data_IF_006048264804
#
_entry.id   IF_006048264804
#
_cell.length_a   1.000
_cell.length_b   1.000
_cell.length_c   1.000
_cell.angle_alpha   90.00
_cell.angle_beta   90.00
_cell.angle_gamma   90.00
#
_symmetry.space_group_name_H-M   'P 1'
#
loop_
_entity.id
_entity.type
_entity.pdbx_description
1 polymer ?
#
# COMPACT_ATOMS: atom_id res chain seq x y z
N UNK A 1 33.39 11.62 -2.18
CA UNK A 1 33.83 10.21 -3.22
C UNK A 1 32.72 9.62 -3.88
N UNK A 2 32.04 10.10 -5.15
CA UNK A 2 30.69 9.12 -5.77
C UNK A 2 31.60 8.49 -6.20
N UNK A 3 31.20 7.00 -4.83
CA UNK A 3 30.97 5.80 -5.62
C UNK A 3 30.10 5.09 -6.27
N UNK A 4 29.56 5.01 -7.09
CA UNK A 4 28.31 4.53 -7.75
C UNK A 4 28.83 3.19 -8.03
N UNK A 5 28.12 2.16 -7.67
CA UNK A 5 27.73 0.48 -7.90
C UNK A 5 26.93 -0.08 -8.48
N UNK A 6 26.92 -0.48 -10.00
CA UNK A 6 25.87 -1.05 -10.81
C UNK A 6 25.99 -2.59 -10.38
N UNK A 7 24.97 -3.08 -9.88
CA UNK A 7 24.15 -4.42 -9.91
C UNK A 7 23.20 -5.17 -10.73
N UNK A 8 23.77 -5.91 -11.40
CA UNK A 8 22.86 -6.53 -12.55
C UNK A 8 22.62 -7.98 -12.47
N UNK A 9 21.04 -8.52 -12.13
CA UNK A 9 20.20 -9.68 -11.80
C UNK A 9 19.61 -9.66 -13.49
N UNK A 10 19.73 -10.68 -13.74
CA UNK A 10 18.87 -11.64 -14.60
C UNK A 10 18.13 -12.73 -14.71
N UNK A 11 16.69 -12.88 -14.23
CA UNK A 11 15.59 -13.71 -14.17
C UNK A 11 15.32 -14.33 -15.28
N UNK A 12 15.45 -15.66 -15.14
CA UNK A 12 15.27 -16.77 -16.13
C UNK A 12 13.74 -16.58 -15.87
N UNK A 13 12.67 -17.03 -16.92
CA UNK A 13 11.30 -17.20 -16.84
C UNK A 13 11.19 -18.68 -16.02
N UNK A 14 11.98 -19.51 -15.59
CA UNK A 14 11.85 -20.36 -14.72
C UNK A 14 11.74 -19.72 -13.38
N UNK A 15 12.56 -18.89 -13.26
CA UNK A 15 12.72 -18.45 -12.11
C UNK A 15 11.55 -17.40 -11.49
N UNK A 16 11.20 -16.65 -12.32
CA UNK A 16 9.65 -15.80 -12.39
C UNK A 16 8.67 -16.64 -11.94
N UNK A 17 8.33 -17.76 -12.61
CA UNK A 17 7.16 -18.65 -12.35
C UNK A 17 7.87 -19.50 -10.95
N UNK A 18 8.36 -19.33 -10.72
CA UNK A 18 8.95 -20.36 -9.39
C UNK A 18 9.03 -19.44 -8.57
N UNK A 19 8.49 -18.20 -8.41
CA UNK A 19 8.36 -16.93 -7.76
C UNK A 19 10.24 -16.49 -7.02
N UNK A 20 11.10 -16.74 -7.54
CA UNK A 20 12.27 -16.71 -6.78
C UNK A 20 12.70 -14.98 -6.80
N UNK A 21 13.49 -14.32 -5.77
CA UNK A 21 13.75 -13.17 -5.48
C UNK A 21 15.27 -13.01 -5.19
N UNK A 22 15.54 -11.85 -5.21
CA UNK A 22 16.50 -11.04 -4.44
C UNK A 22 16.58 -10.40 -3.19
N UNK A 23 17.36 -11.21 -2.13
CA UNK A 23 17.19 -10.03 -1.32
C UNK A 23 18.72 -9.54 -0.88
N UNK A 24 18.68 -8.76 -0.62
CA UNK A 24 19.57 -7.45 -0.03
C UNK A 24 19.74 -8.16 1.92
N UNK A 25 21.14 -8.13 2.44
CA UNK A 25 20.69 -8.57 3.75
C UNK A 25 21.41 -7.79 4.15
N UNK A 26 21.15 -7.22 5.41
CA UNK A 26 22.49 -6.68 6.83
C UNK A 26 21.65 -6.71 8.55
N UNK A 27 22.76 -7.60 9.01
CA UNK A 27 22.73 -8.09 10.08
C UNK A 27 21.85 -9.16 9.81
N UNK A 28 21.31 -10.03 9.19
CA UNK A 28 19.65 -11.09 9.10
C UNK A 28 18.50 -10.90 8.70
N UNK A 29 18.50 -9.00 8.50
CA UNK A 29 17.26 -8.66 8.50
C UNK A 29 17.53 -8.87 6.36
N UNK A 30 16.02 -8.26 5.85
CA UNK A 30 16.35 -7.72 4.68
C UNK A 30 16.06 -6.15 4.13
N UNK A 31 16.89 -5.55 3.88
CA UNK A 31 17.07 -4.30 3.64
C UNK A 31 15.76 -3.98 2.05
N UNK A 32 16.87 -4.99 1.04
CA UNK A 32 15.73 -4.57 -0.62
C UNK A 32 15.40 -6.06 -0.92
N UNK A 33 13.87 -6.16 -1.31
CA UNK A 33 13.45 -7.44 -1.86
C UNK A 33 12.77 -7.02 -3.13
N UNK A 34 13.78 -7.76 -4.35
CA UNK A 34 12.93 -7.90 -5.52
C UNK A 34 12.31 -9.44 -5.94
N UNK A 35 11.40 -8.86 -6.55
CA UNK A 35 10.52 -10.09 -6.73
C UNK A 35 9.87 -9.67 -8.09
N UNK A 36 10.29 -10.87 -8.72
CA UNK A 36 9.37 -10.59 -10.34
C UNK A 36 7.79 -11.27 -9.88
N UNK A 37 6.58 -11.18 -10.73
CA UNK A 37 5.53 -11.24 -10.93
C UNK A 37 5.01 -11.83 -11.74
N UNK A 38 4.81 -12.95 -11.97
CA UNK A 38 4.59 -13.52 -13.38
C UNK A 38 2.75 -13.48 -13.70
N UNK A 39 2.01 -13.47 -12.43
CA UNK A 39 0.49 -12.90 -12.84
C UNK A 39 0.11 -11.91 -13.35
N UNK A 40 1.57 -10.91 -13.20
CA UNK A 40 1.05 -9.41 -13.42
C UNK A 40 2.19 -8.65 -14.48
N UNK A 41 2.66 -9.33 -15.19
CA UNK A 41 4.35 -8.78 -15.58
C UNK A 41 4.40 -7.43 -14.97
N UNK A 42 5.33 -7.77 -13.65
CA UNK A 42 5.51 -6.55 -12.99
C UNK A 42 6.98 -7.22 -12.20
N UNK A 43 7.91 -5.98 -11.56
CA UNK A 43 8.74 -6.65 -10.57
C UNK A 43 8.15 -5.50 -9.42
N UNK A 44 7.83 -6.39 -8.36
CA UNK A 44 7.28 -5.82 -6.84
C UNK A 44 9.08 -5.78 -6.19
N UNK A 45 9.01 -4.46 -5.97
CA UNK A 45 10.29 -3.85 -4.74
C UNK A 45 9.85 -3.38 -3.85
N UNK A 46 10.28 -4.02 -2.31
CA UNK A 46 9.73 -4.18 -0.96
C UNK A 46 11.24 -3.88 0.24
N UNK A 47 10.93 -2.79 0.42
CA UNK A 47 11.98 -2.39 1.62
C UNK A 47 11.56 -3.17 2.81
N UNK A 48 12.21 -2.80 3.72
CA UNK A 48 11.89 -3.25 4.87
C UNK A 48 13.08 -1.61 5.87
N UNK A 49 12.48 -1.27 6.82
CA UNK A 49 12.52 -0.50 8.34
C UNK A 49 12.27 -1.43 9.15
N UNK A 50 13.28 -1.04 10.16
CA UNK A 50 12.66 -1.76 11.72
C UNK A 50 11.98 -2.78 11.81
N UNK A 51 12.44 -4.08 10.93
CA UNK A 51 11.34 -4.67 11.09
C UNK A 51 10.00 -5.10 10.37
N UNK A 52 9.80 -4.14 9.98
CA UNK A 52 8.67 -4.26 9.37
C UNK A 52 8.97 -3.55 7.69
N UNK A 53 8.34 -4.36 6.50
CA UNK A 53 8.19 -4.05 5.19
C UNK A 53 7.65 -2.89 5.39
N UNK A 54 8.31 -1.47 4.54
CA UNK A 54 8.05 -0.12 4.94
C UNK A 54 7.34 -0.05 3.10
N UNK A 55 8.06 -0.08 2.13
CA UNK A 55 7.53 0.80 1.15
C UNK A 55 7.13 -0.62 -0.15
N UNK A 56 6.07 -1.07 -1.08
CA UNK A 56 6.45 -1.56 -1.72
C UNK A 56 6.12 -1.05 -3.33
N UNK A 57 6.73 -0.64 -4.16
CA UNK A 57 6.41 -0.26 -5.66
C UNK A 57 6.54 -1.05 -6.51
N UNK A 58 5.58 -1.24 -7.04
CA UNK A 58 5.06 -2.34 -8.14
C UNK A 58 5.79 -1.25 -9.60
N UNK A 59 6.67 -1.93 -10.51
CA UNK A 59 7.19 -1.57 -11.66
C UNK A 59 6.55 -2.19 -12.40
N UNK A 60 5.41 -1.96 -13.62
CA UNK A 60 4.85 -2.76 -14.55
C UNK A 60 5.69 -2.73 -15.63
N UNK A 61 6.31 -4.25 -16.40
CA UNK A 61 6.88 -4.37 -17.14
C UNK A 61 5.87 -3.81 -18.77
N UNK A 62 5.85 -3.31 -19.74
CA UNK A 62 5.11 -2.22 -20.78
C UNK A 62 5.56 -3.16 -21.63
N UNK A 63 5.43 -4.28 -22.33
CA UNK A 63 5.46 -4.93 -22.92
C UNK A 63 4.11 -6.19 -23.39
N UNK A 64 3.99 -6.71 -24.73
CA UNK A 64 3.27 -8.39 -24.82
C UNK A 64 4.22 -9.43 -24.41
N UNK A 65 5.34 -9.19 -24.33
CA UNK A 65 5.84 -10.53 -23.91
C UNK A 65 6.88 -10.35 -22.58
N UNK A 66 6.98 -11.24 -21.72
CA UNK A 66 8.15 -11.06 -20.51
C UNK A 66 9.05 -11.52 -21.43
N UNK A 67 10.25 -10.67 -21.23
CA UNK A 67 11.56 -11.84 -22.37
C UNK A 67 11.83 -12.43 -21.21
N UNK A 68 12.88 -13.61 -21.75
CA UNK A 68 12.83 -14.80 -21.48
C UNK A 68 13.71 -14.61 -20.24
N UNK A 69 14.31 -13.59 -20.32
CA UNK A 69 15.23 -13.17 -19.59
C UNK A 69 14.62 -12.10 -18.97
N UNK A 70 14.66 -11.14 -17.57
CA UNK A 70 14.46 -10.03 -17.10
C UNK A 70 15.62 -9.52 -16.87
N UNK A 71 16.03 -8.42 -17.60
CA UNK A 71 17.36 -7.25 -16.56
C UNK A 71 16.95 -6.39 -15.69
N UNK A 72 17.45 -6.60 -14.81
CA UNK A 72 17.35 -5.59 -13.51
C UNK A 72 18.53 -4.79 -13.21
N UNK A 73 19.13 -3.86 -13.93
CA UNK A 73 20.31 -3.03 -12.84
C UNK A 73 19.63 -1.90 -11.79
N UNK A 74 20.65 -2.38 -11.10
CA UNK A 74 20.71 -1.40 -9.34
C UNK A 74 21.84 -0.20 -9.73
N UNK A 75 21.52 1.17 -9.98
CA UNK A 75 22.25 2.14 -9.81
C UNK A 75 22.25 3.01 -8.59
N UNK A 76 23.13 2.49 -7.11
CA UNK A 76 23.72 3.38 -6.01
C UNK A 76 23.90 4.11 -6.30
N UNK A 77 23.25 5.41 -5.85
CA UNK A 77 23.87 6.98 -5.78
C UNK A 77 23.71 7.55 -4.16
N UNK A 78 24.33 8.54 -4.43
CA UNK A 78 24.01 9.65 -2.95
C UNK A 78 22.63 9.97 -2.57
N UNK A 79 21.72 10.30 -3.57
CA UNK A 79 20.53 10.08 -3.44
C UNK A 79 19.21 9.46 -3.65
N UNK A 80 20.25 7.96 -3.64
CA UNK A 80 18.85 6.95 -3.52
C UNK A 80 19.91 5.26 -4.20
N UNK A 81 18.55 4.67 -4.55
CA UNK A 81 18.90 3.84 -5.54
C UNK A 81 18.33 4.02 -7.11
N UNK A 82 18.74 3.92 -7.91
CA UNK A 82 18.13 4.11 -9.68
C UNK A 82 17.97 2.67 -9.82
N UNK A 83 16.34 2.05 -10.13
CA UNK A 83 16.21 1.16 -10.90
C UNK A 83 16.17 1.34 -12.12
N UNK A 84 16.68 0.39 -12.97
CA UNK A 84 16.47 0.36 -14.67
C UNK A 84 15.70 -0.98 -14.52
N UNK A 85 14.89 -1.02 -15.83
CA UNK A 85 14.57 -2.53 -16.01
C UNK A 85 14.73 -2.55 -17.52
N UNK A 86 14.94 -3.79 -18.42
CA UNK A 86 15.12 -3.70 -19.48
C UNK A 86 16.26 -2.38 -20.15
N UNK A 87 17.10 -1.68 -19.06
CA UNK A 87 17.96 -0.68 -19.44
C UNK A 87 17.32 0.24 -19.56
N UNK A 88 16.01 0.74 -19.38
CA UNK A 88 15.33 1.94 -19.17
C UNK A 88 15.08 2.51 -17.87
N UNK A 89 15.93 4.03 -17.55
CA UNK A 89 15.21 4.03 -16.32
C UNK A 89 14.10 4.12 -15.85
N UNK A 90 13.68 3.28 -14.81
CA UNK A 90 12.35 3.10 -14.49
C UNK A 90 11.73 4.12 -13.13
N UNK A 91 12.77 4.66 -12.09
CA UNK A 91 12.54 5.48 -10.94
C UNK A 91 13.33 5.30 -10.13
N UNK A 92 13.96 6.52 -9.34
CA UNK A 92 14.49 6.63 -8.55
C UNK A 92 14.01 6.37 -6.77
N UNK A 93 14.90 5.64 -5.46
CA UNK A 93 13.98 5.19 -4.62
C UNK A 93 15.61 5.45 -3.58
N UNK A 94 15.11 6.78 -3.29
CA UNK A 94 15.64 7.33 -1.89
C UNK A 94 15.57 6.41 -0.77
N UNK A 95 14.06 5.77 -0.30
CA UNK A 95 14.02 5.12 0.95
C UNK A 95 14.14 3.68 1.32
N UNK A 96 14.55 2.99 0.11
CA UNK A 96 15.31 1.82 -0.14
C UNK A 96 16.45 1.22 1.07
N UNK A 97 16.61 1.80 2.04
CA UNK A 97 17.79 1.17 2.26
C UNK A 97 18.65 2.07 2.06
N UNK A 98 20.61 2.46 2.67
CA UNK A 98 21.71 2.65 1.98
C UNK A 98 22.29 1.00 1.67
N UNK A 99 22.19 0.86 0.26
CA UNK A 99 22.43 -0.24 -0.28
C UNK A 99 24.18 -1.18 0.68
N UNK A 100 25.23 0.10 0.97
CA UNK A 100 26.31 0.04 1.49
C UNK A 100 26.03 -0.62 2.76
N UNK A 101 25.14 -0.70 3.39
CA UNK A 101 24.96 -1.49 4.70
C UNK A 101 24.61 -2.85 4.33
N UNK A 102 24.57 -2.93 3.59
CA UNK A 102 24.23 -4.55 2.69
C UNK A 102 25.28 -5.43 3.31
N UNK A 103 25.35 -6.16 4.26
CA UNK A 103 26.47 -7.26 4.53
C UNK A 103 27.00 -8.23 3.36
N UNK A 104 25.14 -9.02 2.54
CA UNK A 104 25.03 -9.65 2.00
C UNK A 104 24.01 -9.61 0.89
N UNK A 105 24.65 -10.33 -0.59
CA UNK A 105 23.29 -10.39 -1.02
C UNK A 105 22.80 -12.07 -1.53
N UNK A 106 21.71 -12.38 -0.66
CA UNK A 106 20.66 -13.98 -1.00
C UNK A 106 20.25 -13.72 -2.29
N UNK A 107 20.61 -14.82 -3.67
CA UNK A 107 20.08 -14.96 -4.93
C UNK A 107 20.33 -16.47 -4.95
N UNK A 108 18.79 -17.02 -5.32
CA UNK A 108 19.15 -18.43 -5.99
C UNK A 108 19.69 -18.67 -7.04
N UNK A 109 20.31 -20.02 -7.60
CA UNK A 109 21.71 -20.10 -8.24
C UNK A 109 21.02 -19.86 -9.74
N UNK A 110 19.55 -20.05 -9.59
CA UNK A 110 18.72 -19.57 -11.03
C UNK A 110 18.71 -18.14 -11.72
N UNK A 111 19.56 -17.05 -10.53
CA UNK A 111 19.27 -15.58 -11.12
C UNK A 111 21.00 -15.46 -11.35
N UNK A 112 21.35 -15.05 -12.61
CA UNK A 112 22.89 -14.57 -12.76
C UNK A 112 22.86 -13.53 -12.18
N UNK A 113 23.76 -12.81 -11.28
CA UNK A 113 23.85 -11.84 -11.32
C UNK A 113 25.60 -11.40 -11.61
N UNK A 114 25.35 -10.29 -11.95
CA UNK A 114 26.82 -9.73 -12.53
C UNK A 114 27.21 -8.27 -11.76
N UNK A 115 28.47 -8.11 -11.03
CA UNK A 115 28.62 -7.28 -10.13
C UNK A 115 29.60 -6.33 -10.50
N UNK A 116 29.90 -5.55 -11.55
CA UNK A 116 30.50 -4.29 -11.67
C UNK A 116 30.74 -3.19 -10.64
N UNK A 117 32.57 -3.51 -10.36
CA UNK A 117 33.54 -2.25 -9.51
C UNK A 117 32.92 -0.82 -9.88
N UNK A 118 33.14 -0.28 -8.63
CA UNK A 118 32.30 0.99 -8.66
C UNK A 118 33.99 2.10 -9.69
N UNK A 119 33.62 2.36 -10.79
CA UNK A 119 34.29 3.09 -12.06
C UNK A 119 34.05 4.69 -11.65
N UNK A 120 34.80 5.21 -11.68
CA UNK A 120 34.78 7.09 -11.12
C UNK A 120 34.49 7.33 -12.33
N UNK A 121 34.35 6.72 -13.71
CA UNK A 121 33.85 6.62 -15.23
C UNK A 121 33.39 5.60 -15.77
N UNK A 122 32.11 5.39 -16.05
CA UNK A 122 31.66 4.99 -17.10
C UNK A 122 30.69 5.80 -17.72
N UNK A 123 29.90 5.30 -18.98
CA UNK A 123 29.60 7.05 -19.76
C UNK A 123 27.78 6.18 -19.69
N UNK A 124 27.78 7.83 -18.52
CA UNK A 124 26.07 7.76 -19.11
C UNK A 124 25.89 7.42 -20.38
N UNK A 125 24.98 6.12 -20.66
CA UNK A 125 24.17 6.40 -22.12
C UNK A 125 22.91 6.65 -21.75
N UNK A 126 22.98 7.92 -21.57
CA UNK A 126 21.92 8.92 -21.56
C UNK A 126 21.11 8.31 -22.51
N UNK A 127 19.69 7.76 -22.89
CA UNK A 127 19.13 7.61 -23.82
C UNK A 127 19.14 9.31 -24.55
N UNK A 128 18.57 9.11 -25.57
CA UNK A 128 18.75 10.23 -26.50
C UNK A 128 17.23 10.86 -26.54
N UNK A 129 17.13 11.65 -25.49
CA UNK A 129 16.67 12.68 -25.37
C UNK A 129 16.90 13.86 -26.03
N UNK A 130 15.99 14.12 -26.98
CA UNK A 130 15.86 15.23 -27.73
C UNK A 130 15.77 16.13 -26.58
N UNK A 131 16.63 17.10 -26.63
CA UNK A 131 16.78 18.30 -25.27
C UNK A 131 15.45 18.67 -25.38
N UNK A 132 14.41 18.74 -24.86
CA UNK A 132 13.42 20.13 -24.63
C UNK A 132 14.14 20.55 -24.03
N UNK A 133 14.43 21.84 -23.59
CA UNK A 133 15.74 22.58 -22.99
C UNK A 133 14.65 22.44 -21.48
N UNK A 134 15.50 22.91 -20.50
CA UNK A 134 15.04 23.22 -18.83
C UNK A 134 14.11 24.36 -18.73
N UNK A 135 13.00 24.12 -18.09
CA UNK A 135 12.41 25.84 -18.00
C UNK A 135 13.42 26.70 -17.60
N UNK A 136 13.41 27.90 -17.89
CA UNK A 136 13.61 29.78 -16.90
C UNK A 136 12.87 29.80 -16.27
N UNK A 137 13.10 30.37 -15.17
CA UNK A 137 12.62 31.10 -14.08
C UNK A 137 11.10 31.90 -15.05
N UNK A 138 9.46 32.08 -14.52
CA UNK A 138 8.74 32.46 -14.82
C UNK A 138 8.49 34.06 -15.13
N UNK A 139 9.90 34.65 -15.82
CA UNK A 139 9.02 35.74 -16.22
C UNK A 139 8.98 35.60 -17.79
N UNK A 140 7.46 36.13 -18.04
CA UNK A 140 7.29 36.51 -19.08
C UNK A 140 7.34 36.39 -20.81
N UNK A 141 6.45 35.97 -21.21
CA UNK A 141 6.24 35.45 -23.21
C UNK A 141 6.81 33.88 -23.61
N UNK A 142 6.22 33.64 -24.83
CA UNK A 142 5.14 34.37 -25.39
C UNK A 142 4.43 32.81 -25.57
N UNK A 143 3.03 33.40 -26.21
CA UNK A 143 2.32 31.34 -26.07
C UNK A 143 2.95 30.83 -27.52
N UNK A 144 2.14 29.30 -26.99
CA UNK A 144 2.45 28.55 -28.51
C UNK A 144 2.04 28.47 -29.66
N UNK A 145 2.48 28.79 -30.65
CA UNK A 145 1.73 28.95 -32.23
C UNK A 145 1.57 27.93 -32.77
N UNK A 146 1.96 26.73 -32.51
CA UNK A 146 1.87 25.32 -33.75
C UNK A 146 0.84 24.18 -32.79
N UNK A 147 -0.37 24.48 -33.64
CA UNK A 147 -1.59 23.67 -33.51
C UNK A 147 -1.55 22.51 -34.04
N UNK A 148 -2.02 21.10 -33.37
CA UNK A 148 -2.29 19.86 -33.74
C UNK A 148 -3.51 20.46 -34.82
N UNK A 149 -3.91 19.63 -35.83
CA UNK A 149 -5.10 19.83 -36.34
C UNK A 149 -6.62 19.91 -35.39
N UNK A 150 -6.79 21.06 -35.40
CA UNK A 150 -8.55 20.99 -34.69
C UNK A 150 -9.41 20.11 -34.90
N UNK A 151 -9.51 19.01 -33.88
CA UNK A 151 -10.81 18.91 -34.02
C UNK A 151 -11.91 20.27 -33.76
N UNK A 152 -11.89 20.87 -35.18
CA UNK A 152 -12.95 21.95 -35.21
C UNK A 152 -14.22 21.90 -34.75
N UNK A 153 -14.06 21.91 -33.22
CA UNK A 153 -15.09 21.68 -31.92
C UNK A 153 -14.75 22.72 -30.76
N UNK A 154 -14.68 24.06 -30.45
CA UNK A 154 -14.77 24.17 -29.10
C UNK A 154 -16.08 23.54 -28.62
N UNK A 155 -15.92 22.68 -27.69
CA UNK A 155 -17.04 22.37 -26.66
C UNK A 155 -17.41 23.62 -25.77
N UNK A 156 -18.46 24.54 -26.08
CA UNK A 156 -19.00 25.17 -25.65
C UNK A 156 -18.54 25.00 -23.93
N UNK A 157 -18.69 25.54 -22.98
CA UNK A 157 -18.67 25.36 -21.22
C UNK A 157 -19.58 24.73 -20.71
N UNK A 158 -21.01 24.81 -21.29
CA UNK A 158 -22.55 24.35 -20.87
C UNK A 158 -22.01 22.79 -21.34
N UNK A 159 -21.74 22.26 -23.01
CA UNK A 159 -21.69 21.26 -23.41
C UNK A 159 -20.63 20.27 -22.72
N UNK A 160 -19.60 21.13 -22.49
CA UNK A 160 -18.55 20.15 -21.85
C UNK A 160 -19.33 19.75 -20.11
N UNK A 161 -19.81 20.97 -19.59
CA UNK A 161 -20.20 20.20 -17.98
C UNK A 161 -21.24 19.33 -18.82
N UNK A 162 -21.88 19.40 -19.45
CA UNK A 162 -23.02 18.32 -19.60
C UNK A 162 -22.05 16.49 -19.58
N UNK A 163 -21.27 16.80 -20.48
CA UNK A 163 -20.63 15.56 -20.65
C UNK A 163 -19.49 15.11 -19.70
N UNK A 164 -19.30 15.62 -18.39
CA UNK A 164 -19.08 15.68 -17.50
C UNK A 164 -19.51 14.93 -16.70
N UNK A 165 -21.06 15.37 -16.39
CA UNK A 165 -22.12 15.09 -15.69
C UNK A 165 -22.38 14.05 -15.96
N UNK A 166 -22.64 13.37 -17.15
CA UNK A 166 -23.30 12.18 -17.98
C UNK A 166 -22.23 11.33 -17.47
N UNK A 167 -20.74 11.74 -17.74
CA UNK A 167 -19.72 10.47 -17.33
C UNK A 167 -19.12 10.55 -16.29
N UNK A 168 -19.53 11.11 -15.13
CA UNK A 168 -19.90 10.66 -14.03
C UNK A 168 -21.21 10.41 -13.43
N UNK A 169 -22.04 10.75 -13.99
CA UNK A 169 -23.23 9.09 -13.67
C UNK A 169 -23.21 8.00 -14.21
N UNK A 170 -22.37 7.92 -14.98
CA UNK A 170 -22.03 6.42 -15.63
C UNK A 170 -20.69 6.03 -14.97
N UNK A 171 -20.47 6.93 -13.62
CA UNK A 171 -19.08 6.34 -12.81
C UNK A 171 -17.82 6.16 -13.94
N UNK A 172 -18.04 6.69 -15.28
CA UNK A 172 -16.39 6.80 -15.70
C UNK A 172 -15.29 7.66 -15.72
N UNK A 173 -14.73 7.40 -14.37
CA UNK A 173 -14.29 8.42 -13.90
C UNK A 173 -12.81 9.18 -14.48
N UNK A 174 -12.38 7.81 -15.39
CA UNK A 174 -11.11 7.87 -16.46
C UNK A 174 -11.94 9.32 -17.48
N UNK A 175 -12.58 9.30 -18.15
CA UNK A 175 -13.16 10.20 -19.04
C UNK A 175 -13.47 10.86 -18.49
N UNK A 176 -14.59 11.60 -17.29
CA UNK A 176 -14.16 12.65 -16.64
C UNK A 176 -13.05 13.26 -16.78
N UNK A 177 -11.70 12.77 -16.44
CA UNK A 177 -10.46 13.37 -16.02
C UNK A 177 -9.83 13.39 -17.47
N UNK A 178 -10.57 13.15 -18.42
CA UNK A 178 -10.33 13.38 -19.94
C UNK A 178 -10.82 14.05 -20.80
N UNK A 179 -11.59 14.23 -20.07
CA UNK A 179 -12.73 15.79 -21.40
C UNK A 179 -12.39 16.95 -20.27
N UNK A 180 -11.51 16.80 -19.12
CA UNK A 180 -11.48 18.26 -17.82
C UNK A 180 -9.77 18.00 -18.00
N UNK A 181 -9.15 17.46 -18.86
CA UNK A 181 -7.48 17.25 -18.93
C UNK A 181 -6.92 18.40 -19.55
N UNK A 182 -7.51 18.71 -20.29
CA UNK A 182 -6.46 20.12 -21.23
C UNK A 182 -7.77 21.06 -20.82
N UNK A 183 -8.38 21.39 -20.38
CA UNK A 183 -9.48 22.68 -20.14
C UNK A 183 -10.00 22.59 -18.73
N UNK A 184 -9.36 22.02 -17.23
CA UNK A 184 -10.22 22.03 -16.05
C UNK A 184 -11.06 23.75 -15.95
N UNK A 185 -10.65 24.99 -16.05
CA UNK A 185 -11.30 26.14 -15.87
C UNK A 185 -12.57 25.96 -16.89
N UNK A 186 -12.70 25.68 -17.86
CA UNK A 186 -13.84 25.31 -18.56
C UNK A 186 -14.60 25.05 -18.17
N UNK A 187 -14.69 24.52 -17.22
CA UNK A 187 -16.02 23.58 -15.99
C UNK A 187 -15.66 24.95 -14.64
N UNK A 188 -15.22 26.05 -15.10
CA UNK A 188 -15.27 27.09 -13.78
C UNK A 188 -16.80 27.64 -14.02
N UNK A 189 -17.13 27.66 -12.72
CA UNK A 189 -18.85 28.54 -12.59
C UNK A 189 -19.69 27.29 -12.71
N UNK A 190 -19.42 26.24 -13.13
CA UNK A 190 -20.60 25.10 -13.28
C UNK A 190 -20.02 24.26 -12.26
N UNK A 191 -20.56 24.50 -11.09
CA UNK A 191 -20.25 23.83 -9.57
C UNK A 191 -20.36 22.44 -9.52
N UNK A 192 -21.72 21.41 -10.00
CA UNK A 192 -21.97 20.31 -9.78
C UNK A 192 -20.88 19.68 -10.58
N UNK A 193 -20.09 20.37 -12.05
CA UNK A 193 -19.25 19.72 -12.90
C UNK A 193 -17.86 19.74 -11.99
N UNK A 194 -17.54 21.05 -11.69
CA UNK A 194 -16.63 21.02 -10.84
C UNK A 194 -16.70 20.07 -9.91
N UNK A 195 -17.44 19.65 -9.12
CA UNK A 195 -17.48 18.57 -7.87
C UNK A 195 -17.47 17.49 -8.73
N UNK A 196 -18.00 16.97 -9.76
CA UNK A 196 -17.82 15.92 -10.36
C UNK A 196 -16.54 15.35 -10.78
N UNK A 197 -15.92 16.41 -11.54
CA UNK A 197 -14.39 16.25 -11.43
C UNK A 197 -13.55 16.06 -10.44
N UNK A 198 -13.58 16.69 -9.32
CA UNK A 198 -13.17 16.40 -8.08
C UNK A 198 -13.61 14.71 -7.74
N UNK A 199 -14.49 14.40 -7.91
CA UNK A 199 -14.96 12.75 -7.69
C UNK A 199 -14.04 12.00 -8.10
N UNK A 200 -14.19 12.28 -9.53
CA UNK A 200 -13.19 11.64 -10.68
C UNK A 200 -11.50 12.24 -10.04
N UNK A 201 -11.01 12.85 -9.60
CA UNK A 201 -9.68 13.04 -9.31
C UNK A 201 -9.55 11.78 -8.33
N UNK A 202 -10.64 12.32 -6.95
CA UNK A 202 -10.08 11.17 -5.85
C UNK A 202 -10.46 9.76 -6.25
N UNK A 203 -11.17 9.34 -7.27
CA UNK A 203 -11.14 8.37 -7.41
C UNK A 203 -9.85 7.62 -8.31
N UNK A 204 -9.25 8.16 -8.76
CA UNK A 204 -8.29 7.91 -9.91
C UNK A 204 -6.87 7.79 -8.62
N UNK A 205 -7.13 8.62 -7.61
CA UNK A 205 -5.93 8.41 -6.84
C UNK A 205 -5.41 10.13 -6.69
N UNK A 206 -5.58 10.55 -7.80
CA UNK A 206 -5.24 12.57 -8.47
C UNK A 206 -5.73 13.31 -6.68
N UNK A 207 -5.56 13.18 -5.41
CA UNK A 207 -5.77 13.60 -4.08
C UNK A 207 -5.54 15.27 -4.30
N UNK A 208 -4.28 15.80 -4.92
CA UNK A 208 -3.63 16.71 -4.97
C UNK A 208 -4.49 17.82 -5.91
N UNK A 209 -4.78 17.22 -7.25
CA UNK A 209 -5.40 17.90 -8.07
C UNK A 209 -7.17 18.23 -7.64
N UNK A 210 -7.38 17.08 -7.44
CA UNK A 210 -8.93 17.33 -6.05
C UNK A 210 -9.01 18.20 -5.05
N UNK A 211 -7.89 18.55 -4.42
CA UNK A 211 -8.33 19.51 -3.30
C UNK A 211 -7.89 21.24 -4.10
N UNK A 212 -7.33 20.78 -5.08
CA UNK A 212 -6.76 22.25 -5.53
C UNK A 212 -8.46 23.19 -6.39
N UNK A 213 -9.33 21.45 -7.10
CA UNK A 213 -10.50 22.18 -7.48
C UNK A 213 -11.35 22.32 -6.04
N UNK A 214 -11.15 21.84 -5.29
CA UNK A 214 -12.73 22.19 -4.49
C UNK A 214 -12.29 23.23 -3.14
N UNK A 215 -10.90 23.08 -3.01
CA UNK A 215 -10.35 24.60 -2.22
C UNK A 215 -11.16 25.99 -3.00
N UNK A 216 -10.52 25.96 -4.24
CA UNK A 216 -11.13 26.80 -5.21
C UNK A 216 -12.63 27.29 -4.84
N UNK A 217 -13.87 26.27 -4.97
CA UNK A 217 -15.02 26.38 -5.19
C UNK A 217 -15.20 26.75 -3.30
N UNK A 218 -14.78 26.06 -2.58
CA UNK A 218 -14.85 26.70 -1.19
C UNK A 218 -14.46 28.36 -0.99
N UNK A 219 -13.67 28.62 -1.32
CA UNK A 219 -13.31 30.00 -1.74
C UNK A 219 -14.23 30.85 -2.30
N UNK A 220 -14.89 30.35 -3.49
CA UNK A 220 -16.11 31.24 -4.37
C UNK A 220 -17.45 31.07 -3.70
N UNK A 221 -18.25 30.82 -3.05
CA UNK A 221 -18.96 30.09 -2.15
C UNK A 221 -19.69 30.23 -1.05
N UNK A 222 -20.88 30.31 -0.60
CA UNK A 222 -21.32 29.67 0.47
C UNK A 222 -20.99 28.44 1.07
N UNK A 223 -20.31 28.21 2.25
CA UNK A 223 -20.27 27.19 2.79
C UNK A 223 -21.16 25.80 2.67
N UNK A 224 -20.53 25.08 2.25
CA UNK A 224 -21.12 24.01 1.30
C UNK A 224 -20.12 22.25 1.61
N UNK A 225 -21.45 21.75 2.47
CA UNK A 225 -21.14 20.50 2.92
C UNK A 225 -20.04 19.09 1.64
N UNK A 226 -21.20 19.32 0.87
CA UNK A 226 -20.09 18.27 -0.34
C UNK A 226 -19.01 18.70 -0.85
N UNK A 227 -19.00 20.00 -0.77
CA UNK A 227 -17.28 20.12 -0.71
C UNK A 227 -16.34 20.20 -0.01
N UNK A 228 -16.95 20.20 1.47
CA UNK A 228 -16.44 20.02 2.91
C UNK A 228 -16.20 18.16 2.61
N UNK A 229 -16.81 17.77 2.54
CA UNK A 229 -17.22 15.98 2.20
C UNK A 229 -16.16 15.38 0.97
N UNK A 230 -15.73 15.83 0.23
CA UNK A 230 -15.32 15.84 -0.56
C UNK A 230 -13.59 15.67 -0.90
N UNK A 231 -13.25 17.55 0.10
CA UNK A 231 -12.45 17.76 0.43
C UNK A 231 -11.53 17.02 1.69
N UNK A 232 -12.02 16.51 2.51
CA UNK A 232 -11.94 15.25 3.43
C UNK A 232 -11.43 14.46 2.83
N UNK A 233 -12.27 13.76 2.02
CA UNK A 233 -11.96 12.51 0.67
C UNK A 233 -10.58 12.65 0.09
N UNK A 234 -10.42 13.67 -0.39
CA UNK A 234 -9.17 14.14 -1.26
C UNK A 234 -7.59 14.49 -0.15
N UNK A 235 -8.09 14.27 0.82
CA UNK A 235 -6.94 15.17 1.94
C UNK A 235 -6.93 13.68 2.19
N UNK A 236 -7.42 12.13 2.74
CA UNK A 236 -7.44 11.37 2.73
C UNK A 236 -6.38 10.26 1.72
N UNK A 237 -6.68 11.01 0.47
CA UNK A 237 -6.18 10.49 -0.80
C UNK A 237 -4.48 10.59 -0.64
N UNK A 238 -4.20 11.61 0.27
CA UNK A 238 -2.86 12.40 0.10
C UNK A 238 -2.90 12.18 1.51
N UNK A 239 -3.19 11.06 2.54
CA UNK A 239 -2.80 10.37 3.62
C UNK A 239 -2.48 11.36 4.64
N UNK A 240 -3.30 12.82 4.51
CA UNK A 240 -3.67 13.88 5.37
C UNK A 240 -4.15 13.81 6.33
N UNK A 241 -4.77 12.60 7.09
CA UNK A 241 -5.82 12.34 7.92
C UNK A 241 -6.41 13.33 8.64
N UNK A 242 -5.36 14.00 9.64
CA UNK A 242 -5.79 14.89 10.64
C UNK A 242 -6.52 16.28 9.87
N UNK A 243 -6.16 17.10 8.89
CA UNK A 243 -7.09 17.74 8.53
C UNK A 243 -8.46 17.33 7.73
N UNK A 244 -8.19 15.80 7.66
CA UNK A 244 -9.32 15.06 7.08
C UNK A 244 -10.90 15.35 8.15
N UNK A 245 -10.18 14.88 9.12
CA UNK A 245 -10.95 14.71 9.71
C UNK A 245 -11.61 15.90 10.34
N UNK A 246 -11.10 16.94 10.28
CA UNK A 246 -11.61 18.22 10.36
C UNK A 246 -12.86 18.77 9.73
N UNK A 247 -12.72 18.29 8.31
CA UNK A 247 -14.04 18.66 7.26
C UNK A 247 -15.14 17.54 7.28
N UNK A 248 -14.79 16.28 7.72
CA UNK A 248 -16.06 15.62 7.94
C UNK A 248 -16.85 15.57 9.46
N UNK A 249 -15.88 16.58 10.45
CA UNK A 249 -16.42 16.81 11.77
C UNK A 249 -17.09 18.21 11.32
N UNK A 250 -16.79 18.94 10.74
CA UNK A 250 -17.83 19.91 9.71
C UNK A 250 -19.23 19.28 9.30
N UNK A 251 -18.75 18.55 8.51
CA UNK A 251 -19.86 17.70 7.80
C UNK A 251 -20.96 17.10 8.84
N UNK A 252 -20.12 16.34 9.88
CA UNK A 252 -20.95 15.84 10.81
C UNK A 252 -22.04 17.01 11.99
N UNK A 253 -21.28 18.05 11.96
CA UNK A 253 -22.07 19.06 12.87
C UNK A 253 -23.27 19.72 12.05
N UNK A 254 -23.55 19.58 10.90
CA UNK A 254 -24.51 19.76 10.07
C UNK A 254 -25.86 18.65 9.92
N UNK A 255 -25.30 17.62 9.92
CA UNK A 255 -25.92 16.65 9.52
C UNK A 255 -25.05 15.03 10.47
N UNK A 256 -25.81 15.25 11.92
CA UNK A 256 -25.30 14.21 12.81
C UNK A 256 -25.67 12.42 12.37
N UNK A 257 -26.96 12.19 12.06
CA UNK A 257 -26.97 11.14 11.38
C UNK A 257 -26.84 10.62 9.77
N UNK A 258 -26.25 11.46 9.13
CA UNK A 258 -25.99 11.73 7.78
C UNK A 258 -25.41 10.16 8.06
N UNK A 259 -24.62 9.05 7.32
CA UNK A 259 -24.52 7.76 7.62
C UNK A 259 -22.64 7.63 6.86
N UNK A 260 -22.82 8.64 5.39
CA UNK A 260 -21.56 8.44 4.79
C UNK A 260 -20.59 9.49 5.80
N UNK A 261 -21.63 10.69 6.54
CA UNK A 261 -20.23 11.68 7.49
C UNK A 261 -19.46 10.87 9.10
N UNK A 262 -20.48 9.99 9.52
CA UNK A 262 -20.20 9.47 10.83
C UNK A 262 -19.65 8.40 10.28
N UNK A 263 -19.00 7.43 9.14
CA UNK A 263 -18.69 6.52 8.88
C UNK A 263 -17.30 7.37 7.98
N UNK A 264 -16.69 8.17 7.50
CA UNK A 264 -16.12 8.94 7.18
C UNK A 264 -15.29 9.83 8.17
N UNK A 265 -16.02 10.31 9.51
CA UNK A 265 -15.45 10.77 10.62
C UNK A 265 -14.79 10.02 11.21
N UNK A 266 -15.72 8.43 11.62
CA UNK A 266 -15.05 7.41 12.37
C UNK A 266 -13.68 7.03 12.13
N UNK A 267 -13.96 5.99 10.41
CA UNK A 267 -12.89 5.64 9.83
C UNK A 267 -11.61 6.82 9.62
N UNK A 268 -11.62 7.72 9.66
CA UNK A 268 -10.22 8.69 9.49
C UNK A 268 -9.85 9.15 11.13
N UNK A 269 -10.52 9.76 12.04
CA UNK A 269 -10.07 9.16 13.46
C UNK A 269 -9.59 7.89 13.88
N UNK A 270 -9.98 6.88 13.49
CA UNK A 270 -9.23 5.13 13.26
C UNK A 270 -7.74 5.79 12.86
N UNK A 271 -7.88 6.12 11.49
CA UNK A 271 -6.39 6.67 10.98
C UNK A 271 -5.60 7.44 12.03
N UNK A 272 -5.85 8.62 12.82
CA UNK A 272 -5.58 9.29 12.93
C UNK A 272 -4.67 8.75 14.41
N UNK A 273 -5.41 7.65 15.46
CA UNK A 273 -4.65 6.52 16.29
C UNK A 273 -3.84 5.71 16.19
N UNK A 274 -3.66 4.96 14.97
CA UNK A 274 -2.75 4.47 13.69
C UNK A 274 -1.54 5.69 13.40
N UNK A 275 -1.44 6.69 13.34
CA UNK A 275 -0.80 7.85 12.97
C UNK A 275 -0.88 8.13 11.56
N UNK A 276 -1.67 7.43 10.53
CA UNK A 276 -1.85 7.71 9.18
C UNK A 276 -1.08 6.95 8.24
N UNK A 277 -0.36 5.26 8.62
CA UNK A 277 0.78 5.10 8.25
C UNK A 277 2.40 5.35 8.74
N UNK A 278 2.30 6.13 9.70
CA UNK A 278 3.55 6.55 9.92
C UNK A 278 3.87 7.98 9.42
N UNK A 279 2.41 8.97 8.56
CA UNK A 279 2.57 9.77 8.08
C UNK A 279 2.99 11.02 9.49
N UNK A 280 2.16 10.55 10.28
CA UNK A 280 2.10 11.86 11.50
C UNK A 280 2.26 10.86 12.89
N UNK A 281 2.26 11.89 13.97
CA UNK A 281 2.28 11.09 15.39
C UNK A 281 1.37 10.20 15.70
N UNK A 282 0.98 9.17 16.27
CA UNK A 282 -0.48 8.58 16.78
C UNK A 282 -0.78 9.55 17.86
N UNK A 283 -1.99 9.48 17.76
CA UNK A 283 -3.26 9.96 18.69
C UNK A 283 -3.85 9.03 19.51
N UNK A 284 -3.19 7.96 20.39
CA UNK A 284 -3.74 6.84 20.76
C UNK A 284 -5.44 7.48 21.79
N UNK A 285 -4.99 8.90 22.21
CA UNK A 285 -6.33 9.41 22.56
C UNK A 285 -7.34 9.49 21.91
N UNK A 286 -7.28 9.51 21.00
CA UNK A 286 -8.52 9.22 19.79
C UNK A 286 -9.17 7.65 19.58
N UNK A 287 -8.87 7.04 20.38
CA UNK A 287 -9.47 5.75 20.15
C UNK A 287 -10.75 5.48 20.38
N UNK A 288 -11.01 5.86 21.65
CA UNK A 288 -12.77 6.31 22.36
C UNK A 288 -13.43 6.98 21.10
N UNK A 289 -13.07 7.99 20.68
CA UNK A 289 -14.38 8.82 19.87
C UNK A 289 -14.28 7.79 18.44
N UNK A 290 -13.09 7.13 18.18
CA UNK A 290 -12.85 6.60 16.66
C UNK A 290 -13.74 5.57 17.30
N UNK A 291 -14.15 4.61 18.25
CA UNK A 291 -14.71 3.43 18.52
C UNK A 291 -16.24 3.87 18.68
N UNK A 292 -16.86 5.25 18.86
CA UNK A 292 -18.32 5.75 19.20
C UNK A 292 -18.62 5.80 17.61
N UNK A 293 -17.92 6.74 17.23
CA UNK A 293 -18.33 7.19 15.62
C UNK A 293 -18.19 6.38 14.30
N UNK A 294 -17.52 4.68 14.59
CA UNK A 294 -17.59 3.64 14.09
C UNK A 294 -18.78 2.61 14.77
N UNK A 295 -19.26 2.70 16.21
CA UNK A 295 -20.63 2.20 16.69
C UNK A 295 -21.51 2.48 15.98
N UNK A 296 -21.75 4.25 15.71
CA UNK A 296 -22.56 4.74 15.51
C UNK A 296 -23.04 4.24 14.01
N UNK A 297 -22.07 4.34 13.20
CA UNK A 297 -21.82 4.42 11.69
C UNK A 297 -22.10 2.59 11.15
N UNK A 298 -21.95 1.58 12.52
CA UNK A 298 -22.48 0.56 12.15
C UNK A 298 -24.13 0.57 12.54
N UNK A 299 -24.40 1.25 13.14
CA UNK A 299 -26.08 1.45 13.39
C UNK A 299 -26.70 2.19 12.23
N UNK A 300 -26.36 2.81 11.62
CA UNK A 300 -26.96 3.72 10.03
C UNK A 300 -26.56 2.54 9.23
N UNK A 301 -25.36 2.46 9.09
CA UNK A 301 -24.99 1.45 7.49
C UNK A 301 -25.05 0.08 7.55
N UNK A 302 -27.12 -0.40 7.84
CA UNK A 302 -27.25 -1.86 8.35
C UNK A 302 -26.93 -3.14 6.93
N UNK A 303 -26.59 -2.62 6.36
CA UNK A 303 -26.15 -3.68 4.91
C UNK A 303 -24.84 -3.78 4.63
N UNK A 304 -23.95 -2.64 5.20
CA UNK A 304 -22.30 -2.41 4.86
C UNK A 304 -21.61 -3.31 6.27
N UNK A 305 -20.66 -4.08 5.96
CA UNK A 305 -19.89 -4.75 6.48
C UNK A 305 -18.49 -3.67 7.20
N UNK A 306 -18.09 -2.89 6.61
CA UNK A 306 -16.83 -1.81 6.78
C UNK A 306 -16.97 -1.11 7.61
N UNK A 307 -18.06 -0.56 8.42
CA UNK A 307 -18.14 0.17 9.80
C UNK A 307 -17.92 -0.90 10.89
N UNK A 308 -18.22 -2.36 11.15
CA UNK A 308 -17.55 -3.09 11.44
C UNK A 308 -16.32 -3.29 11.58
N UNK A 309 -15.66 -3.81 10.16
CA UNK A 309 -14.70 -4.18 10.07
C UNK A 309 -13.54 -3.25 10.72
N UNK A 310 -13.50 -1.51 10.46
CA UNK A 310 -12.87 -0.53 11.28
C UNK A 310 -13.11 -0.96 12.37
N UNK A 311 -14.18 -0.80 13.10
CA UNK A 311 -14.81 -1.25 14.55
C UNK A 311 -13.83 -2.11 15.80
N UNK A 312 -13.59 -3.17 14.69
CA UNK A 312 -12.65 -4.33 15.20
C UNK A 312 -11.42 -3.93 15.23
N UNK A 313 -10.86 -3.01 14.22
CA UNK A 313 -9.10 -2.81 14.24
C UNK A 313 -9.22 -1.87 15.61
N UNK A 314 -10.25 -0.68 15.74
CA UNK A 314 -9.75 0.01 17.01
C UNK A 314 -10.18 -0.87 18.47
N UNK A 315 -10.92 -1.98 18.43
CA UNK A 315 -11.23 -2.88 19.87
C UNK A 315 -9.75 -3.88 20.19
N UNK A 316 -9.56 -3.92 18.66
CA UNK A 316 -7.79 -4.78 18.75
C UNK A 316 -7.03 -3.80 19.62
N UNK A 317 -6.77 -2.75 18.79
CA UNK A 317 -5.92 -1.56 19.78
C UNK A 317 -6.74 -0.85 21.18
N UNK A 318 -7.24 -1.44 21.36
CA UNK A 318 -7.61 -1.15 23.08
C UNK A 318 -7.81 -2.39 23.83
N UNK A 319 -7.15 -3.48 22.95
CA UNK A 319 -7.36 -4.97 23.84
C UNK A 319 -8.50 -5.51 24.08
N UNK A 320 -9.57 -5.00 23.37
CA UNK A 320 -10.97 -6.11 23.91
C UNK A 320 -11.09 -7.02 22.71
N UNK A 321 -10.52 -7.90 22.99
CA UNK A 321 -10.18 -8.80 21.89
C UNK A 321 -11.17 -9.80 21.21
N UNK A 322 -12.56 -10.19 22.26
CA UNK A 322 -13.45 -10.44 22.15
C UNK A 322 -14.87 -9.97 21.44
N UNK A 323 -15.13 -8.62 21.51
CA UNK A 323 -15.75 -7.23 20.80
C UNK A 323 -15.04 -7.10 19.41
N UNK A 324 -13.65 -7.48 19.43
CA UNK A 324 -13.25 -7.18 18.33
C UNK A 324 -13.90 -8.25 17.20
N UNK A 325 -13.44 -9.64 17.80
CA UNK A 325 -14.04 -10.85 16.94
C UNK A 325 -15.24 -11.03 17.01
N UNK A 326 -16.11 -10.54 17.51
CA UNK A 326 -17.51 -10.08 17.45
C UNK A 326 -18.19 -9.38 16.32
N UNK A 327 -17.47 -7.95 15.96
CA UNK A 327 -17.42 -6.89 15.19
C UNK A 327 -16.85 -7.91 13.54
N UNK A 328 -15.50 -8.39 13.91
CA UNK A 328 -15.37 -9.02 12.62
C UNK A 328 -16.32 -10.04 11.79
N UNK A 329 -16.93 -10.62 12.71
CA UNK A 329 -17.85 -11.68 12.34
C UNK A 329 -19.38 -10.91 12.01
N UNK A 330 -19.84 -10.15 12.73
CA UNK A 330 -20.76 -9.02 11.83
C UNK A 330 -20.18 -8.25 10.64
N UNK A 331 -18.96 -8.12 10.62
CA UNK A 331 -18.53 -7.09 9.14
C UNK A 331 -18.70 -8.44 8.12
N UNK A 332 -18.88 -9.81 8.53
CA UNK A 332 -18.34 -10.71 7.56
C UNK A 332 -19.81 -11.24 7.31
N UNK A 333 -20.56 -10.88 8.34
CA UNK A 333 -21.92 -11.09 7.77
C UNK A 333 -22.83 -9.99 7.14
N UNK A 334 -22.75 -8.89 7.46
CA UNK A 334 -23.27 -7.69 6.33
C UNK A 334 -22.66 -7.82 5.12
N UNK A 335 -21.41 -8.41 4.58
CA UNK A 335 -20.89 -8.10 3.62
C UNK A 335 -19.96 -9.48 3.24
N UNK A 336 -20.74 -10.95 2.91
CA UNK A 336 -20.26 -11.85 3.01
C UNK A 336 -18.85 -11.84 1.61
N UNK A 337 -19.10 -10.99 0.68
CA UNK A 337 -18.07 -11.28 -0.17
C UNK A 337 -16.50 -10.73 0.29
N UNK A 338 -16.45 -10.04 1.45
CA UNK A 338 -15.01 -10.15 2.20
C UNK A 338 -14.40 -11.00 2.76
N UNK A 339 -13.96 -11.80 2.01
CA UNK A 339 -13.48 -13.06 2.38
C UNK A 339 -11.87 -12.81 2.70
N UNK A 340 -11.52 -12.07 3.08
CA UNK A 340 -10.19 -11.47 3.83
C UNK A 340 -10.09 -11.47 4.96
N UNK A 341 -11.45 -11.19 5.57
CA UNK A 341 -11.73 -11.22 7.22
C UNK A 341 -11.78 -12.58 7.68
N UNK A 342 -11.82 -13.69 6.96
CA UNK A 342 -11.79 -14.94 7.70
C UNK A 342 -10.30 -14.80 7.98
N UNK A 343 -9.09 -14.53 7.43
CA UNK A 343 -8.11 -14.38 7.94
C UNK A 343 -7.51 -13.04 8.90
N UNK A 344 -8.03 -12.24 9.23
CA UNK A 344 -7.97 -11.35 9.95
C UNK A 344 -8.60 -11.68 11.79
N UNK A 345 -10.10 -12.78 11.31
CA UNK A 345 -11.03 -13.29 12.44
C UNK A 345 -9.41 -14.62 12.79
N UNK A 346 -9.09 -15.16 11.93
CA UNK A 346 -7.82 -16.24 12.52
C UNK A 346 -7.24 -16.04 12.98
N UNK A 347 -6.37 -15.17 12.85
CA UNK A 347 -5.27 -14.50 13.60
C UNK A 347 -5.56 -13.32 15.05
N UNK A 348 -6.93 -13.01 15.09
CA UNK A 348 -7.24 -12.31 16.33
C UNK A 348 -7.89 -13.88 17.23
N UNK A 349 -8.20 -15.30 16.95
CA UNK A 349 -8.62 -16.43 17.37
C UNK A 349 -7.26 -16.59 17.90
N UNK A 350 -6.40 -16.78 17.12
CA UNK A 350 -5.03 -17.16 17.60
C UNK A 350 -4.63 -16.12 19.08
N UNK A 351 -4.76 -14.70 19.37
CA UNK A 351 -4.81 -14.37 20.29
C UNK A 351 -5.20 -14.68 21.20
N UNK A 352 -6.44 -15.01 21.22
CA UNK A 352 -7.72 -15.17 22.19
C UNK A 352 -6.99 -16.80 22.57
N UNK A 353 -6.39 -17.40 22.08
CA UNK A 353 -5.84 -18.81 22.01
C UNK A 353 -6.82 -19.86 21.99
N UNK A 354 -7.91 -19.50 21.11
CA UNK A 354 -8.48 -20.63 20.26
C UNK A 354 -8.05 -21.05 19.22
N UNK A 355 -7.39 -22.10 19.09
CA UNK A 355 -6.59 -22.20 18.07
C UNK A 355 -7.14 -23.31 17.15
N UNK A 356 -8.06 -24.34 17.15
CA UNK A 356 -8.99 -25.22 16.26
C UNK A 356 -9.68 -23.96 15.11
N UNK A 357 -10.42 -22.91 16.79
CA UNK A 357 -11.25 -21.85 15.55
C UNK A 357 -10.49 -21.29 14.88
N UNK A 358 -9.27 -20.22 15.42
CA UNK A 358 -8.19 -20.11 14.31
C UNK A 358 -7.79 -20.71 12.83
N UNK A 359 -7.99 -21.79 13.68
CA UNK A 359 -7.46 -23.14 11.99
C UNK A 359 -8.55 -23.16 11.09
N UNK A 360 -9.76 -23.25 11.75
CA UNK A 360 -11.10 -23.06 10.80
C UNK A 360 -11.49 -21.98 9.69
N UNK A 361 -10.95 -20.88 10.32
CA UNK A 361 -11.12 -19.40 9.71
C UNK A 361 -10.07 -19.38 8.72
N UNK A 362 -8.55 -19.99 8.99
CA UNK A 362 -7.49 -19.99 8.19
C UNK A 362 -7.75 -20.97 6.65
N UNK A 363 -8.49 -21.97 7.11
CA UNK A 363 -8.96 -23.14 6.09
C UNK A 363 -10.27 -22.38 5.07
N UNK A 364 -11.53 -21.69 5.62
CA UNK A 364 -12.19 -20.61 4.93
C UNK A 364 -11.50 -19.63 4.15
N UNK A 365 -10.70 -18.68 4.67
CA UNK A 365 -9.75 -18.02 4.08
C UNK A 365 -9.02 -18.47 2.99
N UNK A 366 -8.57 -19.71 3.07
CA UNK A 366 -7.75 -20.50 1.70
C UNK A 366 -8.65 -21.36 1.07
N UNK A 367 -9.63 -21.63 1.03
CA UNK A 367 -10.50 -21.82 0.13
C UNK A 367 -11.67 -20.64 -0.71
N UNK A 368 -11.38 -19.68 0.04
CA UNK A 368 -11.61 -18.65 -1.00
C UNK A 368 -10.91 -17.81 -1.50
N UNK A 369 -9.86 -18.53 -1.34
CA UNK A 369 -8.32 -17.74 -2.10
C UNK A 369 -7.50 -18.54 -2.16
N UNK A 370 -7.04 -19.51 -3.06
CA UNK A 370 -6.63 -20.42 -3.18
C UNK A 370 -4.68 -19.85 -3.23
N UNK A 371 -4.57 -18.88 -4.02
CA UNK A 371 -3.59 -18.39 -3.95
C UNK A 371 -3.22 -17.23 -2.84
N UNK A 372 -3.25 -17.42 -1.53
CA UNK A 372 -3.67 -16.54 -0.46
C UNK A 372 -2.55 -17.41 0.64
N UNK A 373 -1.57 -17.25 -0.28
CA UNK A 373 -0.12 -17.62 0.44
C UNK A 373 -0.40 -17.30 2.35
N UNK A 374 -0.70 -16.27 2.42
CA UNK A 374 -0.81 -16.08 3.96
C UNK A 374 -1.84 -17.50 5.32
N UNK A 375 -2.71 -17.71 4.48
CA UNK A 375 -3.85 -18.28 4.90
C UNK A 375 -3.12 -19.76 5.03
N UNK A 376 -2.33 -20.53 4.01
CA UNK A 376 -1.71 -21.64 3.76
C UNK A 376 -0.51 -21.58 5.15
N UNK A 377 -0.14 -20.75 4.67
CA UNK A 377 1.36 -20.03 5.92
C UNK A 377 0.44 -20.83 7.59
N UNK A 378 -0.33 -19.70 7.42
CA UNK A 378 -1.52 -19.46 8.90
C UNK A 378 -1.64 -21.14 9.07
N UNK A 379 -2.20 -22.01 8.24
CA UNK A 379 -2.69 -23.34 8.19
C UNK A 379 -1.71 -24.23 8.92
N UNK A 380 -0.25 -24.11 8.32
CA UNK A 380 0.58 -24.87 8.63
C UNK A 380 1.08 -25.02 9.70
N UNK A 381 0.87 -23.34 10.83
CA UNK A 381 1.78 -23.26 11.66
C UNK A 381 0.85 -23.24 13.03
N UNK A 382 -0.85 -23.45 12.68
CA UNK A 382 -1.62 -23.70 13.49
C UNK A 382 -1.82 -25.26 13.49
N UNK A 383 -1.52 -25.79 12.66
CA UNK A 383 -1.09 -27.60 12.39
C UNK A 383 -0.33 -28.41 13.61
N UNK A 384 1.25 -27.79 13.37
CA UNK A 384 1.88 -28.08 14.29
C UNK A 384 1.75 -27.58 15.30
N UNK A 385 0.79 -26.74 15.75
CA UNK A 385 0.75 -26.03 17.27
C UNK A 385 -0.02 -26.79 17.99
N UNK A 386 -1.11 -27.42 16.88
CA UNK A 386 -2.19 -28.47 17.60
C UNK A 386 -1.30 -29.76 17.83
N UNK A 387 -0.55 -30.21 16.82
CA UNK A 387 0.12 -31.79 16.94
C UNK A 387 1.02 -31.52 18.67
N UNK A 388 1.64 -30.19 18.33
CA UNK A 388 2.48 -30.07 20.13
C UNK A 388 1.87 -29.97 21.30
N UNK A 389 0.43 -29.33 20.99
CA UNK A 389 0.01 -29.43 22.32
C UNK A 389 -0.55 -30.48 22.60
N UNK A 390 -1.18 -31.72 21.82
CA UNK A 390 -1.51 -32.83 21.27
C UNK A 390 -0.63 -33.78 22.28
N UNK A 391 0.73 -33.38 21.90
CA UNK A 391 1.87 -34.68 22.28
C UNK A 391 2.02 -34.52 23.82
N UNK A 392 1.72 -33.38 23.98
CA UNK A 392 1.89 -32.95 26.12
C UNK A 392 3.73 -32.33 25.78
N UNK A 393 3.75 -32.23 27.05
CA UNK A 393 4.97 -32.05 27.32
C UNK A 393 6.00 -33.27 27.28
N UNK A 394 7.35 -33.23 26.54
CA UNK A 394 8.23 -34.48 26.10
C UNK A 394 8.42 -34.91 27.52
N UNK A 395 8.12 -35.94 27.75
CA UNK A 395 8.56 -37.23 28.89
C UNK A 395 9.90 -36.17 28.72
N UNK A 396 10.92 -36.47 29.35
CA UNK A 396 12.07 -35.92 30.12
C UNK A 396 12.55 -37.73 30.48
N UNK A 397 12.14 -38.24 29.43
CA UNK A 397 12.62 -39.70 29.77
C UNK A 397 14.25 -39.84 29.94
N UNK A 398 14.22 -40.57 31.35
CA UNK A 398 15.63 -40.64 31.72
C UNK A 398 16.80 -40.86 31.06
N UNK A 399 17.88 -39.90 30.83
CA UNK A 399 19.08 -39.93 30.34
C UNK A 399 19.43 -41.33 31.05
N UNK A 400 19.09 -42.57 30.14
CA UNK A 400 20.45 -43.91 30.76
C UNK A 400 21.49 -43.24 30.53
N UNK A 401 22.84 -42.98 31.22
CA UNK A 401 23.90 -42.94 31.26
C UNK A 401 24.35 -43.81 29.94
N UNK A 402 25.52 -43.43 29.02
CA UNK A 402 25.93 -44.56 28.02
C UNK A 402 27.11 -45.07 28.64
N UNK A 403 26.84 -47.04 28.43
CA UNK A 403 28.26 -47.79 29.30
C UNK A 403 29.18 -47.43 29.07
N UNK A 404 29.85 -47.16 30.03
CA UNK A 404 31.42 -47.76 30.42
C UNK A 404 32.62 -46.29 29.72
N UNK A 405 33.29 -45.48 29.79
CA UNK A 405 34.52 -45.33 29.22
C UNK A 405 35.34 -44.65 30.60
N UNK A 406 36.18 -45.50 31.43
CA UNK A 406 36.99 -45.88 32.32
C UNK A 406 38.04 -44.31 32.01
N UNK A 407 37.93 -42.94 33.21
CA UNK A 407 38.56 -42.22 32.96
C UNK A 407 39.92 -43.00 34.22
N UNK A 408 41.29 -42.35 33.26
CA UNK A 408 42.02 -42.39 34.14
C UNK A 408 43.04 -41.16 34.98
N UNK A 409 42.86 -41.48 36.33
CA UNK A 409 43.05 -40.86 37.66
C UNK A 409 43.88 -39.43 37.24
N UNK A 410 44.00 -38.26 37.97
CA UNK A 410 44.77 -37.59 38.91
C UNK A 410 44.74 -37.02 39.98
N UNK A 411 45.74 -37.36 40.80
CA UNK A 411 46.16 -37.46 41.99
C UNK A 411 45.81 -36.22 42.29
N UNK A 412 44.90 -35.23 43.46
CA UNK A 412 45.21 -34.32 44.10
C UNK A 412 46.10 -34.61 45.32
N UNK A 413 47.00 -33.82 45.66
CA UNK A 413 47.57 -33.79 47.06
C UNK A 413 47.15 -32.16 47.65
N UNK A 414 46.58 -32.30 48.83
CA UNK A 414 46.92 -31.64 50.61
C UNK A 414 46.13 -30.08 50.04
#
# INVERSE_FOLDING_TARGET
MNSWRRLRFRFSQAAIDAGHSVDFLNDGAILLHLKPRASGKALAINSRASDQWDEEVRLELTGAEIPDQLEVDLLHTENGVTIYLAGEQSTVFSRCGDLHRATSISTPATIATEVEPASPALPLVTPRIERIASPVPPEQHPVPTARPPATDGVVEPAMLAELVRAAAGAKDWARVAELAADRPETLQGNRPAEIDLARALIQLGRGKEAEAVLRRLGMNGPPDEDVAYHLGLALQKQHRYDEARQFFLQCLAGHPNEARYVFEAGRTTAQCVNGGFGNFEPQPTLIDEAIDLLTRAAGLMTRDGRPHRELAAMLQGKGLLEEALAALVEAQRRSPAMTALYLEQSRLLVRLDRIEEALHQARLAAAADESNDAASSTIRILERWLDARRAGPLSTGTLTDPPGRSRPGSKVPA
#
